data_IF_591235017289
#
_entry.id   IF_591235017289
#
_cell.length_a   1.000
_cell.length_b   1.000
_cell.length_c   1.000
_cell.angle_alpha   90.00
_cell.angle_beta   90.00
_cell.angle_gamma   90.00
#
_symmetry.space_group_name_H-M   'P 1'
#
loop_
_entity.id
_entity.type
_entity.pdbx_description
1 polymer ?
#
# COMPACT_ATOMS: atom_id res chain seq x y z
N UNK A 1 -62.22 29.27 31.66
CA UNK A 1 -61.92 29.11 30.29
C UNK A 1 -60.47 28.45 30.56
N UNK A 2 -60.52 27.52 31.14
CA UNK A 2 -58.82 27.33 31.13
C UNK A 2 -58.16 26.81 29.78
N UNK A 3 -57.14 27.31 29.09
CA UNK A 3 -56.31 26.91 28.37
C UNK A 3 -55.25 25.29 28.49
N UNK A 4 -55.71 23.98 27.95
CA UNK A 4 -55.21 23.15 28.33
C UNK A 4 -53.53 23.13 27.15
N UNK A 5 -52.91 23.38 27.79
CA UNK A 5 -51.13 23.71 26.29
C UNK A 5 -51.11 22.14 26.72
N UNK A 6 -51.01 21.34 25.66
CA UNK A 6 -51.15 19.73 25.30
C UNK A 6 -49.53 19.80 25.24
N UNK A 7 -48.63 19.33 25.96
CA UNK A 7 -47.35 19.19 26.22
C UNK A 7 -47.21 17.71 25.43
N UNK A 8 -47.02 17.63 24.39
CA UNK A 8 -47.03 16.61 23.54
C UNK A 8 -45.74 16.68 23.16
N UNK A 9 -44.79 17.66 23.26
CA UNK A 9 -43.95 17.38 22.54
C UNK A 9 -42.03 17.26 23.16
N UNK A 10 -42.17 16.86 24.48
CA UNK A 10 -40.84 17.08 25.17
C UNK A 10 -40.22 15.12 24.76
N UNK A 11 -40.70 14.31 24.87
CA UNK A 11 -40.35 13.35 24.77
C UNK A 11 -39.64 12.73 23.76
N UNK A 12 -39.92 13.24 22.44
CA UNK A 12 -38.88 12.81 21.35
C UNK A 12 -37.89 13.48 21.47
N UNK A 13 -36.57 12.91 20.74
CA UNK A 13 -35.68 14.24 20.18
C UNK A 13 -35.80 14.73 18.58
N UNK A 14 -35.79 16.18 18.65
CA UNK A 14 -35.65 16.58 17.97
C UNK A 14 -34.86 16.46 16.28
N UNK A 15 -34.62 17.24 15.52
CA UNK A 15 -34.40 17.24 14.54
C UNK A 15 -32.26 16.77 14.39
N UNK A 16 -32.11 18.07 14.74
CA UNK A 16 -31.06 18.40 15.08
C UNK A 16 -29.84 17.38 15.45
N UNK A 17 -30.34 16.46 16.37
CA UNK A 17 -29.56 15.07 16.76
C UNK A 17 -29.48 14.19 15.38
N UNK A 18 -30.52 14.10 14.53
CA UNK A 18 -30.64 13.15 13.80
C UNK A 18 -29.77 13.31 12.67
N UNK A 19 -29.45 15.23 12.45
CA UNK A 19 -28.28 15.90 11.28
C UNK A 19 -26.94 15.47 11.59
N UNK A 20 -26.93 15.36 12.90
CA UNK A 20 -25.59 14.90 13.45
C UNK A 20 -25.11 13.51 12.92
N UNK A 21 -26.56 12.81 13.52
CA UNK A 21 -26.16 10.86 13.02
C UNK A 21 -25.93 11.46 11.84
N UNK A 22 -26.60 11.49 10.62
CA UNK A 22 -26.00 11.77 9.22
C UNK A 22 -25.14 12.25 8.43
N UNK A 23 -24.52 13.14 9.32
CA UNK A 23 -22.65 13.73 9.63
C UNK A 23 -21.86 12.62 9.64
N UNK A 24 -22.29 11.44 10.32
CA UNK A 24 -21.22 10.38 10.32
C UNK A 24 -21.10 9.34 9.41
N UNK A 25 -21.88 9.73 8.13
CA UNK A 25 -21.29 9.08 6.87
C UNK A 25 -20.22 9.98 5.94
N UNK A 26 -20.28 11.00 6.67
CA UNK A 26 -18.92 11.32 5.79
C UNK A 26 -17.80 10.61 5.86
N UNK A 27 -17.03 10.81 4.81
CA UNK A 27 -15.54 9.77 5.51
C UNK A 27 -14.44 10.83 5.75
N UNK A 28 -13.72 9.83 7.09
CA UNK A 28 -12.78 10.29 7.49
C UNK A 28 -13.54 11.26 9.14
N UNK A 29 -13.90 12.38 8.68
CA UNK A 29 -15.10 13.29 9.48
C UNK A 29 -15.77 13.01 9.82
N UNK A 30 -16.46 11.88 9.53
CA UNK A 30 -18.01 10.87 9.95
C UNK A 30 -17.91 10.40 11.71
N UNK A 31 -16.39 9.74 11.91
CA UNK A 31 -16.44 9.32 13.15
C UNK A 31 -16.61 9.98 14.27
N UNK A 32 -16.08 11.16 13.90
CA UNK A 32 -16.23 12.31 15.27
C UNK A 32 -17.86 12.37 15.53
N UNK A 33 -18.63 12.53 14.32
CA UNK A 33 -19.87 12.77 14.53
C UNK A 33 -21.01 11.86 14.58
N UNK A 34 -20.10 10.44 14.76
CA UNK A 34 -20.57 8.98 14.46
C UNK A 34 -20.39 9.10 16.08
N UNK A 35 -19.19 9.31 16.99
CA UNK A 35 -19.62 8.63 18.28
C UNK A 35 -20.29 9.79 19.07
N UNK A 36 -20.39 11.18 18.79
CA UNK A 36 -21.26 12.33 19.22
C UNK A 36 -22.22 11.57 19.26
N UNK A 37 -23.10 10.93 17.84
CA UNK A 37 -24.45 10.69 18.13
C UNK A 37 -24.71 9.39 18.87
N UNK A 38 -23.50 8.33 18.53
CA UNK A 38 -23.63 7.42 19.92
C UNK A 38 -23.44 7.50 20.98
N UNK A 39 -22.74 8.36 21.58
CA UNK A 39 -22.88 8.52 23.28
C UNK A 39 -24.34 9.83 23.58
N UNK A 40 -24.80 10.43 22.22
CA UNK A 40 -25.66 11.14 22.96
C UNK A 40 -27.26 10.12 22.50
N UNK A 41 -27.08 9.66 21.41
CA UNK A 41 -28.24 8.39 21.52
C UNK A 41 -28.47 7.32 22.89
N UNK A 42 -27.35 6.79 23.56
CA UNK A 42 -27.11 6.04 24.29
C UNK A 42 -27.65 6.58 25.77
N UNK A 43 -27.44 7.93 25.85
CA UNK A 43 -27.20 8.57 27.03
C UNK A 43 -29.14 9.28 26.92
N UNK A 44 -29.94 9.18 26.05
CA UNK A 44 -30.54 9.86 25.94
C UNK A 44 -31.83 8.83 26.39
N UNK A 45 -32.77 9.01 27.01
CA UNK A 45 -33.85 8.55 28.15
C UNK A 45 -35.17 8.88 26.88
N UNK A 46 -34.75 9.39 25.73
CA UNK A 46 -35.98 10.26 24.65
C UNK A 46 -36.26 8.79 23.59
N UNK A 47 -37.35 9.39 23.30
CA UNK A 47 -37.93 8.25 21.85
C UNK A 47 -36.97 8.97 21.18
N UNK A 48 -36.37 7.94 20.18
CA UNK A 48 -34.93 8.32 19.20
C UNK A 48 -33.88 8.33 19.42
N UNK A 49 -33.43 8.03 20.98
CA UNK A 49 -31.99 7.86 21.38
C UNK A 49 -31.32 6.32 20.76
N UNK A 50 -32.14 5.19 20.78
CA UNK A 50 -31.79 4.36 20.08
C UNK A 50 -31.21 4.22 18.67
N UNK A 51 -32.04 4.79 18.28
CA UNK A 51 -31.59 4.92 16.43
C UNK A 51 -30.91 6.09 16.09
N UNK A 52 -30.65 7.04 16.77
CA UNK A 52 -29.41 8.15 16.89
C UNK A 52 -28.62 6.90 16.96
N UNK A 53 -28.25 6.12 18.03
CA UNK A 53 -26.78 5.60 18.29
C UNK A 53 -26.81 4.32 17.34
N UNK A 54 -27.58 3.86 16.43
CA UNK A 54 -27.64 3.25 15.69
C UNK A 54 -27.06 3.98 14.33
N UNK A 55 -28.00 5.00 14.06
CA UNK A 55 -26.59 5.87 12.57
C UNK A 55 -25.59 6.19 13.38
N UNK A 56 -25.07 6.92 14.49
CA UNK A 56 -23.66 7.00 14.51
C UNK A 56 -22.99 5.72 14.48
N UNK A 57 -23.59 4.46 14.90
CA UNK A 57 -22.94 3.24 14.60
C UNK A 57 -22.58 2.64 13.64
N UNK A 58 -23.80 3.11 12.89
CA UNK A 58 -23.60 2.60 11.09
C UNK A 58 -22.85 3.70 10.66
N UNK A 59 -22.14 5.23 11.14
CA UNK A 59 -21.54 5.84 10.40
C UNK A 59 -20.01 5.50 10.40
N UNK A 60 -19.53 5.02 11.62
CA UNK A 60 -18.50 4.26 12.29
C UNK A 60 -18.08 3.15 11.46
N UNK A 61 -19.31 2.31 11.29
CA UNK A 61 -18.88 0.96 10.88
C UNK A 61 -18.58 1.49 9.20
N UNK A 62 -19.82 2.15 8.75
CA UNK A 62 -19.28 2.62 7.31
C UNK A 62 -17.74 3.31 6.73
N UNK A 63 -17.52 3.83 7.86
CA UNK A 63 -15.94 3.91 7.55
C UNK A 63 -14.90 3.53 7.53
N UNK A 64 -14.61 2.14 8.76
CA UNK A 64 -14.23 1.09 8.83
C UNK A 64 -14.16 0.57 7.47
N UNK A 65 -15.31 0.44 7.09
CA UNK A 65 -15.75 -0.80 5.88
C UNK A 65 -15.12 -0.41 4.66
N UNK A 66 -15.14 1.12 4.46
CA UNK A 66 -14.66 1.85 3.37
C UNK A 66 -12.71 1.53 2.98
N UNK A 67 -12.32 1.76 4.37
CA UNK A 67 -11.05 1.78 4.43
C UNK A 67 -10.24 1.35 4.60
N UNK A 68 -11.12 -0.51 5.09
CA UNK A 68 -10.68 -1.84 5.25
C UNK A 68 -10.84 -2.31 4.03
N UNK A 69 -11.54 -1.89 2.54
CA UNK A 69 -12.03 -2.09 1.48
C UNK A 69 -10.54 -1.07 0.89
N UNK A 70 -10.67 -0.32 0.83
CA UNK A 70 -9.12 0.91 0.29
C UNK A 70 -8.14 -0.02 0.88
N UNK A 71 -7.77 -0.60 1.62
CA UNK A 71 -6.89 -0.93 2.35
C UNK A 71 -6.44 -2.53 1.82
N UNK A 72 -7.31 -3.42 1.50
CA UNK A 72 -7.65 -4.61 1.20
C UNK A 72 -7.11 -4.07 -0.81
N UNK A 73 -8.21 -3.67 -0.98
CA UNK A 73 -7.71 -3.29 -2.54
C UNK A 73 -6.18 -2.66 -2.90
N UNK A 74 -5.52 -2.13 -2.22
CA UNK A 74 -4.84 -1.02 -2.18
C UNK A 74 -3.65 -1.90 -1.84
N UNK A 75 -3.40 -2.78 -1.29
CA UNK A 75 -2.12 -3.26 -0.65
C UNK A 75 -2.53 -4.73 -0.37
N UNK A 76 -3.26 -5.46 -0.25
CA UNK A 76 -3.40 -6.55 0.03
C UNK A 76 -3.95 -7.32 -0.85
N UNK A 77 -4.54 -7.49 -1.86
CA UNK A 77 -4.81 -8.24 -3.27
C UNK A 77 -4.07 -7.92 -3.66
N UNK A 78 -3.15 -9.20 -4.48
CA UNK A 78 -2.56 -9.11 -5.47
C UNK A 78 -3.15 -8.93 -7.02
N UNK A 79 -2.88 -8.36 -7.98
CA UNK A 79 -3.69 -8.23 -9.01
C UNK A 79 -4.38 -6.77 -8.90
N UNK A 80 -3.88 -5.92 -7.78
CA UNK A 80 -5.27 -4.98 -7.17
C UNK A 80 -4.94 -3.68 -8.12
N UNK A 81 -5.61 -2.79 -7.87
CA UNK A 81 -5.58 -1.34 -8.97
C UNK A 81 -4.54 -0.87 -8.79
N UNK A 82 -3.58 -1.47 -7.81
CA UNK A 82 -1.79 -0.55 -7.97
C UNK A 82 -0.91 -1.23 -8.19
N UNK A 83 -0.98 -2.51 -8.78
CA UNK A 83 0.17 -3.20 -9.57
C UNK A 83 0.57 -2.82 -10.41
N UNK A 84 -0.37 -2.25 -11.68
CA UNK A 84 0.30 -1.74 -12.72
C UNK A 84 1.28 -0.38 -12.07
N UNK A 85 0.93 0.01 -11.08
CA UNK A 85 1.85 1.47 -10.93
C UNK A 85 3.15 1.09 -10.23
N UNK A 86 2.80 -0.27 -9.05
CA UNK A 86 3.84 -1.01 -8.67
C UNK A 86 4.46 -1.71 -9.68
N UNK A 87 4.17 -1.86 -10.27
CA UNK A 87 5.18 -2.70 -11.71
C UNK A 87 5.87 -1.67 -12.62
N UNK A 88 5.03 -1.00 -12.78
CA UNK A 88 5.95 0.26 -12.98
C UNK A 88 7.10 1.08 -12.73
N UNK A 89 7.03 0.72 -11.20
CA UNK A 89 7.94 1.23 -10.09
C UNK A 89 8.73 0.76 -9.92
N UNK A 90 8.67 -0.94 -9.92
CA UNK A 90 9.67 -1.97 -9.95
C UNK A 90 10.80 -2.08 -11.56
N UNK A 91 10.05 -1.57 -12.13
CA UNK A 91 10.45 -1.81 -13.95
C UNK A 91 11.75 -0.33 -13.74
N UNK A 92 11.70 0.88 -13.41
CA UNK A 92 12.02 2.17 -13.01
C UNK A 92 13.52 1.83 -12.11
N UNK A 93 13.04 1.14 -11.20
CA UNK A 93 14.08 1.09 -10.17
C UNK A 93 15.15 0.17 -10.66
N UNK A 94 14.64 -1.44 -11.33
CA UNK A 94 15.62 -2.19 -12.21
C UNK A 94 16.44 -1.37 -13.08
N UNK A 95 15.97 -0.41 -13.95
CA UNK A 95 16.32 0.07 -14.83
C UNK A 95 17.99 0.85 -13.92
N UNK A 96 17.11 1.69 -13.27
CA UNK A 96 18.51 2.43 -12.08
C UNK A 96 19.15 1.38 -11.51
N UNK A 97 19.09 0.68 -10.99
CA UNK A 97 20.00 -0.60 -10.23
C UNK A 97 20.83 -1.41 -11.19
N UNK A 98 20.62 -1.53 -12.55
CA UNK A 98 21.70 -2.18 -13.25
C UNK A 98 22.63 -1.34 -13.67
N UNK A 99 22.42 0.34 -14.20
CA UNK A 99 23.76 1.17 -14.04
C UNK A 99 24.59 1.08 -12.47
N UNK A 100 23.82 0.56 -11.46
CA UNK A 100 24.38 0.89 -10.37
C UNK A 100 25.34 -0.17 -10.04
N UNK A 101 25.04 -1.59 -10.28
CA UNK A 101 26.02 -2.42 -10.14
C UNK A 101 26.94 -2.80 -11.38
N UNK A 102 26.37 -2.33 -12.29
CA UNK A 102 27.64 -2.02 -13.83
C UNK A 102 28.42 -1.30 -12.63
N UNK A 103 28.36 0.13 -12.82
CA UNK A 103 29.17 0.90 -11.92
C UNK A 103 30.32 0.07 -10.62
N UNK A 104 29.67 -0.26 -10.16
CA UNK A 104 30.12 -1.08 -8.99
C UNK A 104 31.37 -2.21 -9.31
N UNK A 105 31.06 -2.84 -10.35
CA UNK A 105 31.49 -3.97 -11.22
C UNK A 105 32.85 -3.21 -11.90
N UNK A 106 32.79 -1.83 -12.12
CA UNK A 106 33.98 -1.24 -12.76
C UNK A 106 34.88 -0.45 -11.77
N UNK A 107 34.27 -0.55 -10.76
CA UNK A 107 35.32 0.10 -9.26
C UNK A 107 36.07 -0.80 -8.70
N UNK A 108 35.63 -1.85 -8.14
CA UNK A 108 35.51 -3.38 -7.74
C UNK A 108 36.28 -3.81 -8.36
N UNK A 109 35.96 -4.57 -9.86
CA UNK A 109 36.63 -5.58 -10.97
C UNK A 109 35.33 -6.50 -10.44
N UNK A 110 34.67 -6.69 -9.98
CA UNK A 110 33.89 -7.86 -9.67
C UNK A 110 32.04 -7.05 -9.34
N UNK A 111 31.24 -7.94 -9.30
CA UNK A 111 29.86 -7.84 -8.77
C UNK A 111 29.64 -7.89 -7.69
N UNK A 112 28.49 -7.19 -6.92
CA UNK A 112 28.30 -6.95 -5.87
C UNK A 112 27.98 -9.05 -5.86
N UNK A 113 28.44 -9.01 -3.79
CA UNK A 113 27.96 -10.22 -3.45
C UNK A 113 26.37 -10.25 -3.47
N UNK A 114 26.19 -9.51 -2.93
CA UNK A 114 24.30 -9.26 -3.34
C UNK A 114 23.88 -7.72 -2.73
N UNK A 115 22.50 -7.60 -2.63
CA UNK A 115 22.44 -6.18 -2.80
C UNK A 115 22.83 -5.36 -1.77
N UNK A 116 22.43 -6.13 -0.64
CA UNK A 116 22.62 -5.58 0.77
C UNK A 116 24.35 -5.07 0.29
N UNK A 117 25.07 -6.11 0.18
CA UNK A 117 26.51 -5.74 0.02
C UNK A 117 26.91 -4.42 -0.84
N UNK A 118 26.42 -4.04 -1.89
CA UNK A 118 25.85 -3.24 -2.57
C UNK A 118 25.40 -1.71 -2.08
N UNK A 119 24.58 -1.85 -0.90
CA UNK A 119 23.87 -0.83 -0.35
C UNK A 119 25.00 -0.15 0.73
N UNK A 120 25.81 -1.09 1.49
CA UNK A 120 26.59 -0.90 2.40
C UNK A 120 27.78 -0.14 1.28
N UNK A 121 28.06 0.06 0.28
CA UNK A 121 29.09 1.10 -0.52
C UNK A 121 28.69 2.40 -1.10
N UNK A 122 27.37 2.03 -1.37
CA UNK A 122 26.64 3.38 -1.67
C UNK A 122 26.98 5.02 -0.47
N UNK A 123 26.69 5.97 -0.68
CA UNK A 123 26.94 6.97 0.05
C UNK A 123 25.80 7.27 0.39
N UNK A 124 25.35 7.46 2.03
CA UNK A 124 24.25 7.79 2.16
C UNK A 124 23.21 9.05 1.61
N UNK A 125 23.60 9.90 0.69
CA UNK A 125 22.85 10.87 -0.37
C UNK A 125 22.43 10.15 -1.40
N UNK A 126 22.93 8.89 -1.73
CA UNK A 126 22.59 8.03 -2.94
C UNK A 126 21.30 7.28 -2.74
N UNK A 127 19.87 7.87 -2.88
CA UNK A 127 18.49 7.01 -2.86
C UNK A 127 18.41 6.02 -3.87
N UNK A 128 18.63 5.73 -3.99
CA UNK A 128 18.59 3.77 -5.00
C UNK A 128 17.93 3.24 -3.89
N UNK A 129 16.58 2.73 -4.84
CA UNK A 129 15.71 1.75 -4.80
C UNK A 129 16.24 0.28 -4.76
N UNK A 130 16.58 -0.45 -3.71
CA UNK A 130 17.18 -1.73 -3.65
C UNK A 130 16.10 -2.98 -3.64
N UNK A 131 14.50 -2.42 -3.17
CA UNK A 131 13.37 -3.85 -2.86
C UNK A 131 12.48 -3.44 -3.70
N UNK A 132 11.95 -4.54 -4.01
CA UNK A 132 10.81 -4.92 -4.67
C UNK A 132 9.43 -4.77 -4.20
N UNK A 133 8.73 -3.59 -5.22
CA UNK A 133 7.85 -3.35 -4.63
C UNK A 133 6.67 -4.25 -4.63
N UNK A 134 6.66 -5.09 -5.81
CA UNK A 134 5.83 -5.82 -5.73
C UNK A 134 5.76 -7.42 -4.91
N UNK A 135 6.68 -7.51 -4.32
CA UNK A 135 6.85 -8.80 -3.43
C UNK A 135 6.91 -8.20 -1.47
N UNK A 136 6.79 -6.87 -1.58
CA UNK A 136 6.65 -6.03 -0.35
C UNK A 136 5.53 -6.49 0.43
N UNK A 137 5.38 -7.52 0.85
CA UNK A 137 3.89 -7.86 1.90
C UNK A 137 3.65 -6.79 2.71
N UNK A 138 2.26 -6.47 3.13
CA UNK A 138 1.82 -5.65 4.16
C UNK A 138 2.60 -5.87 5.41
N UNK A 139 2.64 -6.52 5.84
CA UNK A 139 3.44 -7.34 7.61
C UNK A 139 4.95 -7.76 7.02
N UNK A 140 5.46 -7.61 5.85
CA UNK A 140 6.72 -8.00 5.28
C UNK A 140 7.99 -7.05 5.91
N UNK A 141 9.12 -7.47 5.88
CA UNK A 141 9.80 -6.09 5.91
C UNK A 141 10.48 -6.29 4.19
N UNK A 142 10.86 -5.27 3.62
CA UNK A 142 10.79 -4.87 2.11
C UNK A 142 12.49 -5.78 1.95
N UNK A 143 11.63 -6.85 0.74
CA UNK A 143 12.50 -7.80 0.03
C UNK A 143 13.34 -7.09 -1.02
N UNK A 144 14.86 -7.31 -0.92
CA UNK A 144 15.69 -6.80 -2.25
C UNK A 144 14.98 -7.51 -3.76
N UNK A 145 15.32 -6.98 -4.66
CA UNK A 145 14.84 -7.30 -6.09
C UNK A 145 15.52 -9.32 -5.95
N UNK A 146 15.29 -9.44 -6.58
CA UNK A 146 16.22 -10.72 -7.17
C UNK A 146 17.35 -10.49 -7.32
N UNK A 147 18.83 -11.15 -6.96
CA UNK A 147 19.89 -10.77 -7.41
C UNK A 147 20.56 -12.42 -7.33
N UNK A 148 21.32 -12.50 -8.43
CA UNK A 148 21.79 -13.94 -8.34
C UNK A 148 23.08 -13.64 -9.07
N UNK A 149 24.31 -13.42 -8.54
CA UNK A 149 25.80 -13.55 -9.72
C UNK A 149 26.12 -14.93 -10.40
N UNK A 150 26.34 -14.58 -11.24
CA UNK A 150 26.76 -16.16 -12.39
C UNK A 150 28.00 -15.91 -12.81
N UNK A 151 29.49 -16.96 -11.92
CA UNK A 151 30.60 -16.62 -12.50
C UNK A 151 31.14 -15.39 -12.17
N UNK A 152 31.77 -15.09 -12.51
CA UNK A 152 32.65 -13.30 -12.60
C UNK A 152 32.50 -12.37 -13.55
N UNK A 153 31.26 -12.41 -14.28
CA UNK A 153 31.07 -11.70 -14.88
C UNK A 153 29.36 -11.36 -15.56
N UNK A 154 28.31 -11.93 -14.83
CA UNK A 154 27.17 -12.44 -15.39
C UNK A 154 26.70 -12.41 -14.10
N UNK A 155 25.34 -11.92 -13.85
CA UNK A 155 24.21 -11.85 -12.56
C UNK A 155 22.89 -11.58 -13.23
N UNK A 156 22.17 -12.18 -12.43
CA UNK A 156 20.45 -12.40 -12.58
C UNK A 156 20.16 -11.17 -12.10
N UNK A 157 19.08 -10.40 -12.72
CA UNK A 157 18.27 -9.13 -11.79
C UNK A 157 16.89 -9.01 -12.22
N UNK A 158 16.15 -9.65 -11.14
CA UNK A 158 14.49 -9.49 -11.49
C UNK A 158 13.82 -8.86 -10.34
N UNK A 159 12.23 -8.22 -10.84
CA UNK A 159 10.88 -8.28 -10.01
C UNK A 159 10.65 -9.66 -9.81
N UNK A 160 9.80 -10.55 -8.80
CA UNK A 160 9.57 -11.72 -8.52
C UNK A 160 8.01 -11.85 -8.97
N UNK A 161 7.74 -10.58 -9.39
CA UNK A 161 5.93 -10.46 -9.61
C UNK A 161 5.46 -11.34 -8.30
N UNK A 162 4.01 -11.73 -8.35
CA UNK A 162 3.12 -11.82 -7.86
C UNK A 162 3.38 -13.55 -7.01
N UNK A 163 3.82 -14.19 -7.91
CA UNK A 163 4.17 -15.58 -7.18
C UNK A 163 5.44 -15.97 -6.55
N UNK A 164 6.58 -14.73 -6.36
CA UNK A 164 7.57 -14.81 -5.66
C UNK A 164 8.47 -15.59 -6.06
N UNK A 165 8.69 -16.20 -7.28
CA UNK A 165 9.65 -17.11 -7.23
C UNK A 165 10.24 -16.49 -9.17
N UNK A 166 11.33 -16.84 -8.90
CA UNK A 166 12.23 -16.42 -10.20
C UNK A 166 12.25 -17.66 -11.37
N UNK A 167 12.27 -16.66 -12.57
CA UNK A 167 11.71 -17.14 -13.44
C UNK A 167 10.93 -17.66 -14.11
N UNK A 168 9.55 -16.87 -13.80
CA UNK A 168 8.38 -16.70 -14.46
C UNK A 168 8.14 -15.94 -15.06
N UNK A 169 6.59 -16.55 -15.74
CA UNK A 169 6.38 -15.67 -16.38
C UNK A 169 5.69 -13.76 -15.50
N UNK A 170 5.63 -13.97 -14.88
CA UNK A 170 5.35 -12.72 -14.19
C UNK A 170 6.39 -11.90 -13.70
N UNK A 171 7.49 -12.16 -13.93
CA UNK A 171 8.50 -11.56 -13.27
C UNK A 171 9.05 -10.36 -14.56
N UNK A 172 9.51 -9.33 -13.94
CA UNK A 172 9.23 -7.81 -14.52
C UNK A 172 11.14 -7.85 -14.24
N UNK A 173 11.75 -7.85 -15.66
CA UNK A 173 13.21 -7.53 -16.02
C UNK A 173 13.69 -5.98 -16.76
N UNK A 174 14.60 -5.82 -16.60
CA UNK A 174 15.48 -4.15 -16.71
C UNK A 174 15.20 -4.34 -18.49
N UNK A 175 14.84 -3.40 -18.87
CA UNK A 175 14.29 -3.13 -20.27
C UNK A 175 15.24 -2.64 -20.97
N UNK A 176 16.67 -2.17 -20.12
CA UNK A 176 18.24 -1.44 -21.03
C UNK A 176 18.24 -2.74 -21.82
N UNK A 177 18.15 -1.97 -23.23
CA UNK A 177 19.13 -3.52 -24.08
C UNK A 177 20.62 -3.09 -23.89
N UNK A 178 21.03 -4.46 -23.77
CA UNK A 178 22.25 -4.75 -23.69
C UNK A 178 23.14 -3.90 -23.97
N UNK A 179 24.05 -2.61 -23.84
CA UNK A 179 24.37 -1.72 -25.09
C UNK A 179 25.26 -2.09 -25.79
N UNK A 180 24.43 -1.61 -27.29
CA UNK A 180 25.15 -2.06 -28.29
C UNK A 180 26.34 -1.50 -28.04
N UNK A 181 27.30 -2.40 -27.73
CA UNK A 181 28.72 -2.28 -27.96
C UNK A 181 29.73 -2.56 -26.39
N UNK A 182 28.53 -2.50 -25.18
CA UNK A 182 29.30 -2.68 -24.04
C UNK A 182 29.09 -4.00 -23.25
N UNK A 183 30.02 -4.82 -22.60
CA UNK A 183 30.13 -5.98 -21.83
C UNK A 183 29.07 -6.11 -20.36
N UNK A 184 27.80 -5.31 -20.58
CA UNK A 184 26.85 -5.77 -19.23
C UNK A 184 26.70 -6.88 -18.97
N UNK A 185 27.06 -7.45 -17.79
CA UNK A 185 26.64 -8.85 -17.14
C UNK A 185 25.36 -9.08 -17.07
N UNK A 186 24.27 -8.29 -17.16
CA UNK A 186 22.82 -8.86 -17.16
C UNK A 186 22.73 -10.19 -17.88
N UNK A 187 21.95 -11.11 -17.45
CA UNK A 187 21.43 -12.32 -17.62
C UNK A 187 19.84 -11.90 -17.39
N UNK A 188 19.12 -11.83 -18.69
CA UNK A 188 17.95 -11.85 -18.85
C UNK A 188 16.90 -13.04 -18.75
N UNK A 189 17.17 -14.29 -19.38
CA UNK A 189 16.54 -15.98 -19.67
C UNK A 189 17.49 -16.44 -18.64
N UNK A 190 16.63 -17.55 -17.71
CA UNK A 190 16.85 -18.70 -17.09
C UNK A 190 18.40 -19.38 -17.85
N UNK A 191 19.83 -18.92 -17.51
CA UNK A 191 20.80 -19.85 -18.35
C UNK A 191 20.84 -21.03 -17.18
N UNK A 192 20.79 -22.28 -18.56
CA UNK A 192 20.84 -23.37 -17.35
C UNK A 192 21.86 -23.87 -16.97
N UNK A 193 22.28 -24.25 -15.67
CA UNK A 193 23.50 -24.19 -14.93
C UNK A 193 24.59 -25.31 -15.92
#
# INVERSE_FOLDING_TARGET
>A
MTHKADNTNTDKLGVFPFVVGGMSFIPLLGVVFGLIALVWGLVSAKRGGKLLAAMGAAGIAFTVLIYSALFYFGFAQRGGVYDDLRGQMAQNNLDSLVSTIESYQVQHGQYPASLAALQDTLPQERSIILFDPLTSAISGQPEYFFYQRVGERQYHLRSLGADGKPFTDDDIVPHMPAQNGGNSGLLRDATAP
#
